data_IF_912515852088
#
_entry.id   IF_912515852088
#
_cell.length_a   1.000
_cell.length_b   1.000
_cell.length_c   1.000
_cell.angle_alpha   90.00
_cell.angle_beta   90.00
_cell.angle_gamma   90.00
#
_symmetry.space_group_name_H-M   'P 1'
#
loop_
_entity.id
_entity.type
_entity.pdbx_description
1 polymer ?
#
# COMPACT_ATOMS: atom_id res chain seq x y z
N UNK A 1 2.25 18.48 17.47
CA UNK A 1 3.40 17.69 17.37
C UNK A 1 3.03 16.96 16.11
N UNK A 2 4.31 17.08 15.76
CA UNK A 2 4.31 16.06 13.87
C UNK A 2 5.35 14.74 14.47
N UNK A 3 4.21 13.73 13.72
CA UNK A 3 4.18 12.45 13.45
C UNK A 3 3.74 11.71 14.47
N UNK A 4 2.55 12.26 14.92
CA UNK A 4 1.45 11.29 15.78
C UNK A 4 1.18 10.20 15.48
N UNK A 5 0.89 9.32 15.37
CA UNK A 5 0.46 8.23 14.97
C UNK A 5 1.30 7.79 13.33
N UNK A 6 2.24 8.37 13.57
CA UNK A 6 2.78 7.11 12.52
C UNK A 6 3.28 5.68 12.54
N UNK A 7 2.84 4.90 11.59
CA UNK A 7 3.50 3.54 12.20
C UNK A 7 4.16 3.15 11.19
N UNK A 8 5.12 2.33 11.74
CA UNK A 8 6.58 1.73 11.42
C UNK A 8 6.11 0.37 10.68
N UNK A 9 6.44 0.56 9.35
CA UNK A 9 6.18 -0.87 8.77
C UNK A 9 6.89 -1.94 8.95
N UNK A 10 7.50 -2.13 9.52
CA UNK A 10 8.73 -2.76 9.90
C UNK A 10 7.98 -3.70 11.23
N UNK A 11 7.57 -3.20 12.18
CA UNK A 11 7.08 -3.54 13.00
C UNK A 11 5.55 -4.31 13.26
N UNK A 12 4.72 -4.20 12.27
CA UNK A 12 3.41 -4.38 11.80
C UNK A 12 3.79 -6.10 11.40
N UNK A 13 2.71 -6.48 11.13
CA UNK A 13 2.51 -7.84 10.44
C UNK A 13 2.75 -7.76 9.28
N UNK A 14 3.30 -8.42 8.41
CA UNK A 14 3.60 -8.83 7.21
C UNK A 14 4.84 -8.09 7.07
N UNK A 15 5.41 -7.12 7.64
CA UNK A 15 5.84 -5.77 7.47
C UNK A 15 5.24 -4.62 6.39
N UNK A 16 3.83 -4.29 6.90
CA UNK A 16 2.87 -3.46 5.96
C UNK A 16 1.91 -2.74 7.31
N UNK A 17 2.15 -1.55 6.74
CA UNK A 17 1.22 -0.64 7.98
C UNK A 17 -0.24 -0.57 7.22
N UNK A 18 -0.96 -1.62 7.23
CA UNK A 18 -2.12 -1.56 6.84
C UNK A 18 -3.47 -0.83 7.20
N UNK A 19 -4.25 0.01 6.04
CA UNK A 19 -4.56 1.02 6.62
C UNK A 19 -4.38 2.82 6.52
N UNK A 20 -2.92 2.40 6.42
CA UNK A 20 -1.96 4.33 6.41
C UNK A 20 -1.99 5.12 5.22
N UNK A 21 -2.11 5.78 5.58
CA UNK A 21 -2.42 7.03 4.12
C UNK A 21 -0.86 7.31 4.65
N UNK A 22 -0.54 7.34 2.92
CA UNK A 22 0.37 8.16 2.70
C UNK A 22 1.11 9.49 1.60
N UNK A 23 -0.51 9.39 0.79
CA UNK A 23 -0.63 10.45 0.23
C UNK A 23 -1.33 11.19 0.77
N UNK A 24 -1.08 12.89 0.32
CA UNK A 24 -1.78 13.67 0.79
C UNK A 24 -3.12 14.10 0.47
N UNK A 25 -4.27 14.37 1.06
CA UNK A 25 -5.71 14.22 0.90
C UNK A 25 -6.31 14.44 -0.94
N UNK A 26 -5.53 15.65 -1.09
CA UNK A 26 -5.45 15.95 -2.60
C UNK A 26 -5.14 15.15 -4.07
N UNK A 27 -4.47 14.07 -2.98
CA UNK A 27 -4.13 12.88 -4.15
C UNK A 27 -4.93 11.61 -3.95
N UNK A 28 -5.57 11.24 -2.74
CA UNK A 28 -6.12 9.94 -2.81
C UNK A 28 -6.92 9.68 -3.48
N UNK A 29 -6.67 8.28 -3.91
CA UNK A 29 -7.12 7.72 -4.92
C UNK A 29 -6.52 7.82 -6.54
N UNK A 30 -5.34 8.19 -6.86
CA UNK A 30 -4.37 8.72 -7.68
C UNK A 30 -3.43 7.25 -7.62
N UNK A 31 -3.38 6.78 -8.54
CA UNK A 31 -2.07 5.91 -9.21
C UNK A 31 -1.85 6.28 -10.20
N UNK A 32 -0.40 6.06 -10.13
CA UNK A 32 0.52 6.65 -10.67
C UNK A 32 1.29 5.55 -11.50
N UNK A 33 1.28 4.39 -10.77
CA UNK A 33 1.91 3.01 -11.40
C UNK A 33 0.77 1.95 -11.75
N UNK A 34 1.16 1.06 -13.18
CA UNK A 34 0.16 0.61 -14.02
C UNK A 34 1.01 -0.53 -14.31
N UNK A 35 1.63 -1.81 -13.55
CA UNK A 35 2.18 -2.39 -14.12
C UNK A 35 1.64 -3.25 -15.17
N UNK A 36 2.69 -3.42 -16.44
CA UNK A 36 2.53 -4.12 -17.83
C UNK A 36 2.53 -5.83 -17.37
N UNK A 37 1.78 -6.86 -18.49
CA UNK A 37 1.88 -8.20 -18.22
C UNK A 37 3.45 -8.74 -18.91
N UNK A 38 4.11 -8.23 -18.44
CA UNK A 38 5.75 -8.96 -18.90
C UNK A 38 6.67 -8.70 -17.51
N UNK A 39 7.64 -9.41 -17.77
CA UNK A 39 9.07 -9.20 -16.78
C UNK A 39 8.50 -9.60 -15.56
N UNK A 40 9.20 -8.96 -14.63
CA UNK A 40 9.23 -8.85 -13.29
C UNK A 40 7.89 -8.50 -12.80
N UNK A 41 7.01 -7.52 -13.57
CA UNK A 41 5.74 -6.84 -13.85
C UNK A 41 4.66 -7.37 -13.25
N UNK A 42 4.65 -8.61 -13.72
CA UNK A 42 4.00 -9.72 -13.64
C UNK A 42 4.01 -10.06 -11.63
N UNK A 43 5.19 -10.49 -11.50
CA UNK A 43 5.18 -10.26 -9.75
C UNK A 43 5.11 -9.10 -9.10
N UNK A 44 4.81 -8.20 -10.06
CA UNK A 44 4.78 -6.57 -8.83
C UNK A 44 3.04 -6.23 -9.03
N UNK A 45 2.67 -6.91 -10.06
CA UNK A 45 1.32 -6.37 -9.99
C UNK A 45 0.81 -7.81 -8.95
N UNK A 46 0.63 -9.00 -8.52
CA UNK A 46 1.03 -10.17 -7.57
C UNK A 46 0.82 -9.23 -6.12
N UNK A 47 1.94 -8.86 -6.04
CA UNK A 47 1.91 -8.11 -5.24
C UNK A 47 1.33 -7.15 -4.60
N UNK A 48 1.15 -6.37 -5.49
CA UNK A 48 0.08 -4.86 -5.33
C UNK A 48 -1.61 -5.21 -5.13
N UNK A 49 -1.73 -6.44 -5.87
CA UNK A 49 -3.38 -6.68 -5.63
C UNK A 49 -3.61 -7.40 -4.20
N UNK A 50 -2.25 -8.03 -4.18
CA UNK A 50 -2.54 -8.61 -2.67
C UNK A 50 -2.62 -7.25 -1.42
N UNK A 51 -1.53 -6.30 -1.53
CA UNK A 51 -1.46 -5.36 -1.03
C UNK A 51 -2.98 -4.35 -0.85
N UNK A 52 -3.48 -3.77 -2.18
CA UNK A 52 -4.52 -3.18 -2.09
C UNK A 52 -5.87 -4.51 -1.75
N UNK A 53 -5.85 -5.25 -1.90
CA UNK A 53 -7.23 -6.21 -1.70
C UNK A 53 -6.83 -6.82 -0.64
N UNK A 54 -6.29 -7.53 -0.48
CA UNK A 54 -6.13 -8.42 1.32
C UNK A 54 -5.93 -7.66 2.27
N UNK A 55 -4.99 -6.84 2.44
CA UNK A 55 -4.40 -6.54 3.58
C UNK A 55 -5.45 -5.14 3.28
N UNK A 56 -5.41 -4.20 2.97
CA UNK A 56 -6.06 -2.56 3.11
C UNK A 56 -7.62 -2.80 3.13
N UNK A 57 -8.47 -3.94 2.35
CA UNK A 57 -10.01 -4.64 2.67
C UNK A 57 -10.15 -4.88 3.94
N UNK A 58 -9.08 -5.67 4.67
CA UNK A 58 -9.35 -6.26 6.36
C UNK A 58 -8.91 -5.27 7.25
N UNK A 59 -8.73 -3.90 6.87
CA UNK A 59 -8.51 -3.31 8.13
C UNK A 59 -9.58 -1.82 7.87
N UNK A 60 -10.54 -2.18 7.76
CA UNK A 60 -12.18 -1.68 7.99
C UNK A 60 -12.51 -2.31 9.67
#
# INVERSE_FOLDING_TARGET
EHGKGYRYAHDEPDRYSHGQTYLPEELLGRTYYEPVDSGLEIRIREKLARLKGQLDAAST
#
